data_IF_456846442168
#
_entry.id   IF_456846442168
#
_cell.length_a   1.000
_cell.length_b   1.000
_cell.length_c   1.000
_cell.angle_alpha   90.00
_cell.angle_beta   90.00
_cell.angle_gamma   90.00
#
_symmetry.space_group_name_H-M   'P 1'
#
loop_
_entity.id
_entity.type
_entity.pdbx_description
1 polymer ?
#
# COMPACT_ATOMS: atom_id res chain seq x y z
N UNK A 1 5.02 -8.40 6.83
CA UNK A 1 5.78 -7.43 6.21
C UNK A 1 5.13 -6.32 6.20
N UNK A 2 5.75 -4.74 6.79
CA UNK A 2 5.70 -3.73 6.96
C UNK A 2 4.11 -3.45 6.97
N UNK A 3 4.31 -3.28 5.56
CA UNK A 3 2.75 -2.40 4.66
C UNK A 3 1.62 -3.06 4.90
N UNK A 4 1.47 -4.34 5.42
CA UNK A 4 0.12 -5.11 5.47
C UNK A 4 0.05 -5.03 6.87
N UNK A 5 1.12 -4.89 8.17
CA UNK A 5 0.88 -5.36 9.47
C UNK A 5 0.44 -3.39 9.78
N UNK A 6 0.46 -2.31 9.15
CA UNK A 6 0.27 -0.78 8.95
C UNK A 6 -1.31 -1.22 8.56
N UNK A 7 -1.50 -1.34 7.27
CA UNK A 7 -2.63 -1.24 6.63
C UNK A 7 -3.88 -2.15 7.93
N UNK A 8 -3.40 -3.23 8.46
CA UNK A 8 -4.45 -3.72 9.82
C UNK A 8 -4.52 -2.93 10.75
N UNK A 9 -3.10 -1.93 11.21
CA UNK A 9 -3.64 -1.05 12.03
C UNK A 9 -4.24 0.13 12.20
N UNK A 10 -3.93 0.46 10.97
CA UNK A 10 -4.03 1.89 10.91
C UNK A 10 -5.38 2.11 9.75
N UNK A 11 -5.94 1.23 9.22
CA UNK A 11 -7.26 0.68 7.96
C UNK A 11 -6.55 1.03 7.07
N UNK A 12 -5.55 2.11 6.41
CA UNK A 12 -5.41 2.07 4.92
C UNK A 12 -3.91 2.85 5.07
N UNK A 13 -3.25 2.81 3.92
CA UNK A 13 -1.96 3.49 3.81
C UNK A 13 -1.79 4.53 2.32
N UNK A 14 -1.34 5.38 1.92
CA UNK A 14 -0.68 5.54 0.72
C UNK A 14 0.69 5.33 0.38
N UNK A 15 0.84 5.86 -1.09
CA UNK A 15 1.87 5.62 -1.82
C UNK A 15 3.59 6.74 -0.40
N UNK A 16 2.71 7.18 -0.13
CA UNK A 16 3.49 8.31 0.29
C UNK A 16 4.09 8.10 1.50
N UNK A 17 3.40 7.06 2.40
CA UNK A 17 3.46 6.58 3.86
C UNK A 17 4.32 5.04 3.63
N UNK A 18 4.01 4.19 2.63
CA UNK A 18 4.57 3.39 1.88
C UNK A 18 6.22 3.91 1.91
N UNK A 19 6.42 4.70 1.20
CA UNK A 19 7.49 5.21 0.97
C UNK A 19 8.60 5.90 2.32
N UNK A 20 7.68 6.92 3.32
CA UNK A 20 8.38 6.83 4.44
C UNK A 20 8.40 5.68 5.28
N UNK A 21 7.45 4.77 5.11
CA UNK A 21 7.38 3.22 6.42
C UNK A 21 8.91 2.66 6.13
N UNK A 22 8.96 2.46 4.87
CA UNK A 22 9.91 1.32 4.14
C UNK A 22 10.78 2.02 3.97
N UNK A 23 11.40 3.38 3.75
CA UNK A 23 12.56 4.27 3.13
C UNK A 23 12.80 3.36 2.14
N UNK A 24 12.11 3.71 1.22
CA UNK A 24 12.17 3.71 -0.48
C UNK A 24 11.50 4.60 -0.90
N UNK A 25 11.96 4.67 -2.41
CA UNK A 25 11.63 5.67 -3.44
C UNK A 25 10.02 5.62 -3.75
N UNK A 26 9.47 6.65 -4.24
CA UNK A 26 8.07 6.72 -4.78
C UNK A 26 8.02 5.90 -5.84
N UNK A 27 8.89 5.71 -6.28
CA UNK A 27 9.01 4.54 -7.88
C UNK A 27 9.00 3.02 -7.34
N UNK A 28 9.46 2.50 -5.80
CA UNK A 28 9.97 1.50 -5.58
C UNK A 28 8.61 1.22 -4.80
N UNK A 29 7.97 2.05 -3.89
CA UNK A 29 6.63 2.32 -3.51
C UNK A 29 5.10 1.77 -4.00
N UNK A 30 5.17 2.69 -5.06
CA UNK A 30 4.30 2.13 -6.28
C UNK A 30 4.29 0.97 -6.84
N UNK A 31 5.52 0.14 -7.28
CA UNK A 31 5.96 -0.88 -7.30
C UNK A 31 5.35 -1.68 -6.74
N UNK A 32 5.98 -1.57 -4.97
CA UNK A 32 5.13 -2.61 -4.29
C UNK A 32 3.96 -2.64 -3.77
N UNK A 33 3.47 -1.47 -4.11
CA UNK A 33 2.07 -1.57 -3.83
C UNK A 33 1.20 -2.47 -4.77
N UNK A 34 1.47 -1.49 -5.84
CA UNK A 34 0.90 -2.79 -7.59
C UNK A 34 1.39 -4.08 -7.27
N UNK A 35 1.88 -4.68 -6.79
CA UNK A 35 2.60 -5.80 -6.31
C UNK A 35 1.75 -6.47 -5.34
N UNK A 36 1.51 -6.13 -4.30
CA UNK A 36 0.40 -6.28 -3.34
C UNK A 36 -1.17 -6.21 -3.83
N UNK A 37 -1.49 -5.11 -4.80
CA UNK A 37 -2.54 -5.24 -5.79
C UNK A 37 -2.99 -6.67 -5.89
N UNK A 38 -2.18 -6.92 -7.01
CA UNK A 38 -2.17 -7.51 -7.96
C UNK A 38 -2.23 -9.33 -7.22
N UNK A 39 -1.75 -9.43 -6.28
CA UNK A 39 -1.09 -10.56 -4.84
C UNK A 39 -3.38 -10.63 -4.26
N UNK A 40 -3.53 -9.28 -4.68
CA UNK A 40 -4.94 -9.15 -3.38
C UNK A 40 -5.13 -9.17 -1.78
N UNK A 41 -3.32 -8.78 -1.90
CA UNK A 41 -3.70 -8.68 -0.66
C UNK A 41 -3.62 -6.76 -0.30
N UNK A 42 -3.87 -6.50 -0.78
CA UNK A 42 -4.29 -4.36 -0.72
C UNK A 42 -5.11 -4.39 -1.91
N UNK A 43 -6.86 -3.65 -1.34
CA UNK A 43 -7.38 -2.98 -2.71
C UNK A 43 -6.80 -1.67 -2.68
N UNK A 44 -6.99 -1.20 -4.12
CA UNK A 44 -6.38 0.22 -4.15
C UNK A 44 -7.99 0.97 -4.49
N UNK A 45 -8.00 1.99 -4.06
CA UNK A 45 -9.05 3.09 -3.89
C UNK A 45 -8.23 4.80 -4.22
N UNK A 46 -9.54 5.37 -4.46
CA UNK A 46 -9.23 6.74 -5.65
C UNK A 46 -8.13 6.67 -6.66
N UNK A 47 -7.74 7.90 -6.93
CA UNK A 47 -6.75 7.92 -8.41
C UNK A 47 -5.77 8.99 -8.03
N UNK A 48 -4.97 8.55 -8.54
CA UNK A 48 -3.56 9.72 -9.04
C UNK A 48 -3.00 10.01 -7.55
N UNK A 49 -2.93 11.56 -7.15
CA UNK A 49 -2.31 11.28 -6.18
C UNK A 49 -3.42 11.44 -4.74
N UNK A 50 -4.55 11.11 -4.69
CA UNK A 50 -6.11 10.83 -4.19
C UNK A 50 -5.34 9.18 -3.69
N UNK A 51 -5.03 8.59 -4.14
CA UNK A 51 -5.04 6.60 -4.06
C UNK A 51 -4.63 6.65 -2.78
N UNK A 52 -4.88 5.72 -1.98
CA UNK A 52 -4.82 5.17 -0.73
C UNK A 52 -4.94 3.13 -0.95
N UNK A 53 -4.99 2.62 0.33
CA UNK A 53 -4.88 0.81 -0.07
C UNK A 53 -4.89 0.80 1.38
N UNK A 54 -6.65 -0.60 0.90
CA UNK A 54 -6.62 -1.01 2.16
C UNK A 54 -6.22 -2.90 2.11
N UNK A 55 -6.92 -3.37 3.13
CA UNK A 55 -6.27 -4.80 3.64
C UNK A 55 -7.19 -5.44 2.27
N UNK A 56 -6.56 -6.10 1.40
CA UNK A 56 -7.45 -7.09 0.33
C UNK A 56 -7.95 -8.35 1.16
N UNK A 57 -8.72 -9.30 0.44
CA UNK A 57 -9.50 -10.11 0.75
C UNK A 57 -8.45 -11.38 1.22
N UNK A 58 -7.19 -11.34 0.41
CA UNK A 58 -6.36 -12.43 0.01
C UNK A 58 -5.47 -12.56 1.93
N UNK A 59 -5.46 -13.60 2.87
CA UNK A 59 -4.27 -13.80 3.67
C UNK A 59 -3.31 -14.21 3.38
#
# INVERSE_FOLDING_TARGET
>A
QMVLQYVEKHGRITRREVAELCRIGPYQASRLLGRLTVEGRLLRHGERKGAWYERGQKI
#
